data_IF_568769279332
#
_entry.id   IF_568769279332
#
_cell.length_a   1.000
_cell.length_b   1.000
_cell.length_c   1.000
_cell.angle_alpha   90.00
_cell.angle_beta   90.00
_cell.angle_gamma   90.00
#
_symmetry.space_group_name_H-M   'P 1'
#
loop_
_entity.id
_entity.type
_entity.pdbx_description
1 polymer ?
#
# COMPACT_ATOMS: atom_id res chain seq x y z
N UNK A 1 -20.05 4.50 -11.89
CA UNK A 1 -18.99 3.67 -10.78
C UNK A 1 -17.92 4.52 -10.99
N UNK A 2 -16.78 4.88 -10.03
CA UNK A 2 -15.69 5.39 -10.19
C UNK A 2 -14.84 4.50 -9.65
N UNK A 3 -13.44 4.46 -10.49
CA UNK A 3 -12.48 4.20 -10.38
C UNK A 3 -11.29 5.66 -9.72
N UNK A 4 -10.56 4.78 -8.95
CA UNK A 4 -9.82 5.59 -8.71
C UNK A 4 -8.47 4.74 -8.48
N UNK A 5 -7.34 6.04 -9.56
CA UNK A 5 -5.79 5.15 -9.74
C UNK A 5 -4.86 5.79 -8.41
N UNK A 6 -4.30 4.81 -7.82
CA UNK A 6 -3.03 5.38 -7.00
C UNK A 6 -2.16 6.16 -7.49
N UNK A 7 -2.18 7.06 -7.55
CA UNK A 7 -1.02 7.58 -7.84
C UNK A 7 0.58 7.21 -7.57
N UNK A 8 0.97 6.51 -7.47
CA UNK A 8 2.27 5.86 -7.20
C UNK A 8 1.96 4.47 -8.37
N UNK A 9 1.27 4.03 -8.45
CA UNK A 9 1.47 3.32 -9.67
C UNK A 9 1.25 3.90 -10.82
N UNK A 10 0.52 4.70 -10.99
CA UNK A 10 0.06 5.32 -12.23
C UNK A 10 -0.04 6.79 -12.64
N UNK A 11 1.35 7.30 -11.87
CA UNK A 11 1.89 8.50 -12.10
C UNK A 11 2.36 9.04 -13.85
N UNK A 12 2.99 7.91 -13.79
CA UNK A 12 3.79 7.73 -15.18
C UNK A 12 3.11 6.69 -16.35
N UNK A 13 1.92 6.64 -16.57
CA UNK A 13 1.52 5.05 -17.11
C UNK A 13 0.65 4.99 -18.49
N UNK A 14 1.23 4.18 -19.00
CA UNK A 14 0.68 3.66 -20.54
C UNK A 14 0.65 2.29 -20.55
N UNK A 15 -0.70 2.62 -21.10
CA UNK A 15 -1.31 0.58 -21.10
C UNK A 15 -2.54 0.41 -20.71
N UNK A 16 -3.14 -0.43 -20.67
CA UNK A 16 -4.98 -0.80 -20.29
C UNK A 16 -4.98 -1.13 -18.87
N UNK A 17 -6.29 -0.89 -18.51
CA UNK A 17 -6.94 -0.24 -17.30
C UNK A 17 -8.40 -1.78 -17.29
N UNK A 18 -8.59 -2.49 -16.37
CA UNK A 18 -9.62 -3.10 -16.85
C UNK A 18 -10.53 -2.13 -15.26
N UNK A 19 -12.01 -2.09 -15.64
CA UNK A 19 -12.93 -1.31 -15.26
C UNK A 19 -13.35 -2.05 -13.68
N UNK A 20 -13.37 -1.82 -12.71
CA UNK A 20 -13.92 -2.99 -11.72
C UNK A 20 -15.36 -3.16 -11.46
N UNK A 21 -16.17 -2.21 -11.97
CA UNK A 21 -17.84 -2.41 -11.90
C UNK A 21 -18.74 -2.58 -13.58
N UNK A 22 -17.64 -2.93 -15.05
CA UNK A 22 -18.35 -2.59 -15.64
C UNK A 22 -17.25 -3.64 -16.99
N UNK A 23 -15.95 -4.27 -16.10
CA UNK A 23 -15.24 -5.31 -16.68
C UNK A 23 -14.75 -5.46 -18.34
N UNK A 24 -15.16 -4.31 -18.51
CA UNK A 24 -14.83 -2.61 -20.09
C UNK A 24 -13.09 -2.94 -19.84
N UNK A 25 -12.38 -2.70 -20.73
CA UNK A 25 -10.55 -2.52 -20.01
C UNK A 25 -10.45 -1.28 -21.54
N UNK A 26 -9.57 -0.40 -20.83
CA UNK A 26 -9.73 0.53 -21.26
C UNK A 26 -8.26 0.90 -21.53
N UNK A 27 -7.98 1.49 -22.95
CA UNK A 27 -6.18 2.36 -23.02
C UNK A 27 -6.22 3.63 -22.01
N UNK A 28 -5.39 3.72 -21.55
CA UNK A 28 -5.22 4.95 -21.12
C UNK A 28 -3.95 5.46 -21.02
N UNK A 29 -3.57 6.72 -20.81
CA UNK A 29 -2.41 6.78 -20.92
C UNK A 29 -2.21 8.25 -19.79
N UNK A 30 -1.39 8.30 -18.53
CA UNK A 30 -0.94 9.73 -17.49
C UNK A 30 0.80 9.93 -17.59
N UNK A 31 0.75 11.14 -17.77
CA UNK A 31 2.43 11.40 -17.98
C UNK A 31 2.12 12.91 -16.46
N UNK A 32 3.19 12.25 -15.25
CA UNK A 32 3.00 13.27 -13.95
C UNK A 32 1.58 13.24 -13.78
N UNK A 33 0.98 12.24 -13.80
CA UNK A 33 -0.54 11.91 -12.87
C UNK A 33 -1.86 12.91 -14.42
N UNK A 34 -1.85 13.26 -15.06
CA UNK A 34 -2.05 14.02 -15.99
C UNK A 34 -2.69 12.82 -16.77
N UNK A 35 -3.89 13.27 -17.25
CA UNK A 35 -4.60 12.28 -18.37
C UNK A 35 -3.95 12.84 -19.60
N UNK A 36 -3.36 12.23 -20.61
CA UNK A 36 -3.15 12.28 -21.99
C UNK A 36 -4.15 12.59 -23.13
N UNK A 37 -5.00 12.21 -22.79
CA UNK A 37 -6.27 11.88 -23.87
C UNK A 37 -7.67 10.94 -23.00
N UNK A 38 -8.33 11.17 -23.67
CA UNK A 38 -10.02 10.13 -23.11
C UNK A 38 -9.56 8.59 -23.15
N UNK A 39 -10.26 8.40 -22.31
CA UNK A 39 -9.64 6.32 -22.30
C UNK A 39 -10.60 6.24 -23.42
N UNK A 40 -9.87 5.02 -23.97
CA UNK A 40 -9.96 4.34 -25.65
C UNK A 40 -10.98 3.07 -24.82
N UNK A 41 -11.52 2.83 -25.62
CA UNK A 41 -12.12 1.16 -24.93
C UNK A 41 -11.08 0.25 -25.82
N UNK A 42 -10.57 -0.84 -25.49
CA UNK A 42 -10.17 -1.86 -26.08
C UNK A 42 -10.69 -3.49 -25.78
N UNK A 43 -9.75 -4.21 -26.78
CA UNK A 43 -10.02 -5.50 -26.31
C UNK A 43 -8.72 -6.13 -26.12
N UNK A 44 -8.77 -7.25 -25.05
CA UNK A 44 -7.78 -7.83 -24.82
C UNK A 44 -7.40 -7.86 -23.05
N UNK A 45 -6.00 -8.62 -22.63
CA UNK A 45 -5.95 -8.39 -21.57
C UNK A 45 -5.76 -6.95 -21.02
N UNK A 46 -5.65 -7.18 -19.28
CA UNK A 46 -5.79 -5.64 -18.77
C UNK A 46 -4.00 -5.84 -17.75
N UNK A 47 -3.31 -4.37 -18.04
CA UNK A 47 -1.82 -4.38 -17.57
C UNK A 47 -2.08 -4.27 -15.53
N UNK A 48 -3.37 -3.62 -15.65
CA UNK A 48 -3.14 -2.84 -14.35
C UNK A 48 -4.86 -2.95 -13.80
N UNK A 49 -5.27 -3.06 -12.62
CA UNK A 49 -6.47 -3.23 -12.24
C UNK A 49 -6.10 -1.60 -11.39
N UNK A 50 -7.67 -0.90 -11.01
CA UNK A 50 -7.56 0.35 -9.96
C UNK A 50 -7.08 -0.21 -8.64
N UNK A 51 -6.54 1.07 -8.13
CA UNK A 51 -5.88 0.78 -6.69
C UNK A 51 -7.63 0.75 -5.82
N UNK A 52 -8.15 1.49 -6.15
CA UNK A 52 -9.88 1.50 -5.46
C UNK A 52 -10.86 1.81 -6.67
N UNK A 53 -12.20 1.37 -6.07
CA UNK A 53 -13.86 1.73 -7.07
C UNK A 53 -14.86 1.52 -6.09
N UNK A 54 -15.93 2.37 -6.45
CA UNK A 54 -16.99 2.31 -5.83
C UNK A 54 -18.41 2.93 -6.55
N UNK A 55 -19.67 2.20 -6.50
CA UNK A 55 -20.29 2.45 -6.50
C UNK A 55 -20.73 4.37 -6.98
N UNK A 56 -21.96 4.50 -7.57
CA UNK A 56 -22.45 6.03 -7.71
C UNK A 56 -22.83 6.38 -6.11
N UNK A 57 -23.73 4.98 -5.68
CA UNK A 57 -24.29 5.11 -4.43
C UNK A 57 -23.03 5.11 -3.36
N UNK A 58 -21.97 5.26 -3.42
CA UNK A 58 -20.87 5.71 -2.50
C UNK A 58 -20.52 4.05 -1.80
N UNK A 59 -20.62 3.14 -2.45
CA UNK A 59 -20.68 1.59 -2.15
C UNK A 59 -19.64 0.92 -2.33
N UNK A 60 -18.28 0.43 -1.67
CA UNK A 60 -16.91 -0.04 -2.03
C UNK A 60 -16.70 -1.19 -2.99
N UNK A 61 -15.99 -1.59 -3.69
CA UNK A 61 -16.08 -2.76 -4.25
C UNK A 61 -14.75 -3.01 -4.07
N UNK A 62 -14.74 -4.21 -3.37
CA UNK A 62 -14.09 -5.27 -2.43
C UNK A 62 -13.79 -6.46 -3.15
N UNK A 63 -14.64 -6.74 -4.37
CA UNK A 63 -14.56 -8.35 -5.17
C UNK A 63 -13.00 -8.45 -5.58
N UNK A 64 -12.54 -9.42 -5.07
CA UNK A 64 -11.29 -10.29 -5.35
C UNK A 64 -11.29 -10.17 -7.32
N UNK A 65 -9.86 -9.39 -7.76
CA UNK A 65 -9.72 -9.47 -9.19
C UNK A 65 -10.66 -7.90 -9.84
N UNK A 66 -11.44 -7.32 -9.48
CA UNK A 66 -12.05 -6.17 -9.54
C UNK A 66 -11.15 -4.89 -8.98
N UNK A 67 -10.58 -4.97 -8.36
CA UNK A 67 -9.50 -4.22 -7.84
C UNK A 67 -7.71 -4.60 -7.55
N UNK A 68 -7.03 -3.69 -7.51
CA UNK A 68 -5.65 -3.93 -7.09
C UNK A 68 -5.83 -4.80 -5.32
N UNK A 69 -5.34 -5.57 -5.29
CA UNK A 69 -5.12 -5.91 -3.78
C UNK A 69 -4.21 -4.48 -3.32
N UNK A 70 -5.07 -4.47 -1.79
CA UNK A 70 -4.33 -3.27 -1.19
C UNK A 70 -3.03 -3.76 -1.12
N UNK A 71 -2.03 -3.02 -0.95
CA UNK A 71 -0.54 -3.17 -0.64
C UNK A 71 -0.45 -3.97 0.73
N UNK A 72 -0.24 -5.00 0.88
CA UNK A 72 -0.18 -5.47 2.21
C UNK A 72 1.04 -5.09 2.91
N UNK A 73 1.74 -4.64 4.39
CA UNK A 73 2.33 -4.01 5.11
C UNK A 73 3.22 -5.34 4.31
N UNK A 74 5.07 -5.21 4.66
CA UNK A 74 5.81 -6.45 4.46
C UNK A 74 5.46 -7.84 4.89
N UNK A 75 5.38 -9.07 4.21
CA UNK A 75 4.74 -10.18 5.05
C UNK A 75 5.50 -10.30 6.21
N UNK A 76 6.58 -10.02 6.64
CA UNK A 76 7.15 -9.88 7.83
C UNK A 76 6.05 -9.23 9.04
N UNK A 77 5.25 -7.79 8.78
CA UNK A 77 4.63 -6.91 9.32
C UNK A 77 3.64 -8.00 9.77
N UNK A 78 3.90 -8.16 11.40
CA UNK A 78 2.87 -9.08 12.30
C UNK A 78 1.93 -8.10 12.75
N UNK A 79 2.39 -7.12 12.98
CA UNK A 79 1.92 -5.82 13.84
C UNK A 79 2.36 -6.04 15.11
N UNK A 80 3.44 -7.13 14.71
CA UNK A 80 4.42 -6.93 16.20
C UNK A 80 5.54 -6.49 16.17
N UNK A 81 6.03 -5.45 16.95
CA UNK A 81 7.45 -5.28 16.77
C UNK A 81 8.50 -5.76 16.57
N UNK A 82 9.64 -5.24 15.80
CA UNK A 82 10.27 -6.22 14.98
C UNK A 82 11.79 -6.10 16.11
N UNK A 83 12.22 -7.20 16.15
CA UNK A 83 13.09 -7.61 17.53
C UNK A 83 14.79 -6.63 17.54
N UNK A 84 14.88 -6.04 18.33
CA UNK A 84 16.26 -5.37 18.70
C UNK A 84 17.72 -6.93 18.55
N UNK A 85 18.53 -6.08 17.25
CA UNK A 85 19.71 -6.47 17.30
C UNK A 85 20.56 -5.74 17.88
N UNK A 86 21.24 -6.15 18.95
CA UNK A 86 22.96 -5.22 19.41
C UNK A 86 23.55 -5.08 18.00
N UNK A 87 24.04 -3.84 18.08
CA UNK A 87 25.31 -4.00 17.16
C UNK A 87 26.66 -4.60 18.39
N UNK A 88 27.23 -5.34 17.31
CA UNK A 88 28.83 -5.45 18.32
C UNK A 88 29.42 -4.48 19.10
N UNK A 89 29.36 -3.11 18.35
CA UNK A 89 30.05 -2.27 19.24
C UNK A 89 29.21 -1.29 20.02
N UNK A 90 28.08 -1.75 20.65
CA UNK A 90 27.58 -1.86 21.65
C UNK A 90 26.66 -0.12 21.60
N UNK A 91 26.57 0.35 20.60
CA UNK A 91 25.53 1.53 19.83
C UNK A 91 24.01 0.56 19.73
N UNK A 92 22.73 1.74 19.68
CA UNK A 92 21.49 1.32 19.94
C UNK A 92 21.28 0.90 18.21
N UNK A 93 20.89 0.53 17.43
CA UNK A 93 20.11 0.09 16.58
C UNK A 93 18.65 -0.94 16.57
N UNK A 94 18.01 0.45 15.75
CA UNK A 94 16.26 0.38 15.80
C UNK A 94 15.91 -0.77 17.37
N UNK A 95 14.38 -0.39 17.72
CA UNK A 95 14.00 -0.39 18.47
C UNK A 95 12.64 -1.41 18.89
N UNK A 96 12.48 -2.23 19.67
CA UNK A 96 11.75 -3.22 20.23
C UNK A 96 11.34 -2.55 21.28
N UNK A 97 9.87 -3.29 21.64
CA UNK A 97 9.45 -3.01 22.96
C UNK A 97 10.01 -3.66 24.05
N UNK A 98 10.91 -2.71 25.27
CA UNK A 98 11.21 -3.35 26.56
C UNK A 98 10.19 -4.23 27.34
N UNK A 99 10.76 -5.50 27.46
CA UNK A 99 10.58 -6.09 28.23
C UNK A 99 9.93 -5.45 29.66
N UNK A 100 9.01 -6.22 30.61
CA UNK A 100 8.98 -5.47 32.07
C UNK A 100 9.91 -5.71 33.00
N UNK A 101 10.89 -6.45 32.84
CA UNK A 101 12.31 -7.11 33.09
C UNK A 101 13.56 -6.29 33.00
N UNK A 102 13.11 -5.21 31.52
CA UNK A 102 14.29 -4.58 30.99
C UNK A 102 13.75 -3.39 31.54
N UNK A 103 12.65 -2.81 32.20
CA UNK A 103 12.30 -1.55 32.61
C UNK A 103 12.56 -1.46 33.89
N UNK A 104 12.43 -0.44 34.41
CA UNK A 104 12.17 0.72 36.13
C UNK A 104 11.24 1.54 36.15
N UNK A 105 10.07 1.15 36.05
CA UNK A 105 8.75 1.84 35.99
C UNK A 105 8.59 1.76 34.61
N UNK A 106 8.50 2.88 34.11
CA UNK A 106 8.37 3.13 32.69
C UNK A 106 9.79 3.42 31.84
N UNK A 107 10.53 3.48 32.62
CA UNK A 107 12.44 3.80 31.65
C UNK A 107 12.68 2.34 31.80
N UNK A 108 13.56 2.51 30.51
CA UNK A 108 14.56 1.71 30.38
C UNK A 108 15.73 1.49 31.44
N UNK A 109 16.25 0.15 32.18
CA UNK A 109 17.28 0.20 32.89
C UNK A 109 18.15 0.69 32.67
N UNK A 110 18.49 0.56 31.34
CA UNK A 110 19.91 0.98 30.89
C UNK A 110 19.73 2.82 31.11
N UNK A 111 18.93 3.44 31.14
CA UNK A 111 18.56 4.69 31.09
C UNK A 111 18.24 5.21 32.81
N UNK A 112 18.22 4.31 33.43
CA UNK A 112 18.12 4.17 35.44
C UNK A 112 19.22 4.78 36.12
N UNK A 113 19.58 6.19 36.09
CA UNK A 113 20.62 6.83 37.46
C UNK A 113 20.27 6.56 38.65
N UNK A 114 19.04 5.88 39.43
CA UNK A 114 18.99 6.35 40.73
C UNK A 114 18.00 7.02 40.54
#
# INVERSE_FOLDING_TARGET
MINYLDPFTFWNFHGKIKCAGCDVVYEYALKNGHRQGPAKETKGPHDKLPGFAQTKDWKPITTPGKVAAAPQAREDFQGKPIPISKSIRGKLVSGKPLTAAELVGSVPKMFYNG
#
